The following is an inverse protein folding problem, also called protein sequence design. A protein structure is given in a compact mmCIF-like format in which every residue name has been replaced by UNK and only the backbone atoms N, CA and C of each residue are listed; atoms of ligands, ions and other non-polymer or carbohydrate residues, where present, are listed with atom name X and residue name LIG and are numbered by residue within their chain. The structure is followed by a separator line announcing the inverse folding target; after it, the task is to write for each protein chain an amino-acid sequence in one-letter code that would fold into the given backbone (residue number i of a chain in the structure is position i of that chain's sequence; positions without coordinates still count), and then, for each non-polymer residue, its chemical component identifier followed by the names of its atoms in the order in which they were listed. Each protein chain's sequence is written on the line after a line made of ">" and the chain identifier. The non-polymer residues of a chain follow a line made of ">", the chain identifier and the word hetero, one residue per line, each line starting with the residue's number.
data_IF_360650137591
#
_entry.id   IF_360650137591
#
_cell.length_a   1.000
_cell.length_b   1.000
_cell.length_c   1.000
_cell.angle_alpha   90.00
_cell.angle_beta   90.00
_cell.angle_gamma   90.00
#
_symmetry.space_group_name_H-M   'P 1'
#
loop_
_entity.id
_entity.type
_entity.pdbx_description
1 polymer ?
#
# COMPACT_ATOMS: atom_id res chain seq x y z
N UNK A 1 30.30 8.99 68.04
CA UNK A 1 29.89 8.94 66.50
C UNK A 1 28.63 9.70 66.07
N UNK A 2 29.13 10.58 65.01
CA UNK A 2 28.06 10.98 64.71
C UNK A 2 27.22 10.75 63.90
N UNK A 3 26.13 10.82 63.56
CA UNK A 3 25.04 10.36 62.72
C UNK A 3 25.54 10.71 60.91
N UNK A 4 25.19 9.45 60.51
CA UNK A 4 25.04 9.43 58.90
C UNK A 4 24.07 8.91 57.87
N UNK A 5 24.14 9.02 56.78
CA UNK A 5 22.36 9.38 56.08
C UNK A 5 22.73 8.46 54.50
N UNK A 6 21.50 7.39 54.57
CA UNK A 6 21.82 6.93 53.67
C UNK A 6 21.90 7.49 52.18
N UNK A 7 22.18 6.82 51.21
CA UNK A 7 23.17 7.28 49.71
C UNK A 7 22.10 7.68 49.21
N UNK A 8 21.10 6.94 48.80
CA UNK A 8 20.06 7.31 47.83
C UNK A 8 18.45 8.26 48.35
N UNK A 9 18.14 8.35 49.75
CA UNK A 9 17.31 9.19 50.16
C UNK A 9 18.05 10.50 51.43
N UNK A 10 19.13 10.48 51.80
CA UNK A 10 19.44 11.48 52.51
C UNK A 10 18.86 10.86 53.93
N UNK A 11 18.79 9.84 54.27
CA UNK A 11 18.00 9.70 55.53
C UNK A 11 18.71 9.51 56.82
N UNK A 12 18.51 10.11 58.11
CA UNK A 12 19.37 10.04 58.99
C UNK A 12 19.63 8.62 59.71
N UNK A 13 20.42 8.23 59.77
CA UNK A 13 20.86 6.98 60.50
C UNK A 13 21.70 7.66 61.80
N UNK A 14 20.65 7.49 62.64
CA UNK A 14 21.03 8.29 64.59
C UNK A 14 22.39 7.77 64.95
N UNK A 15 23.35 7.79 65.50
CA UNK A 15 23.97 7.33 66.16
C UNK A 15 23.44 6.67 67.22
N UNK A 16 23.96 5.87 67.89
CA UNK A 16 23.83 5.47 69.40
C UNK A 16 24.53 6.49 70.62
N UNK A 17 23.30 7.07 71.06
CA UNK A 17 23.31 7.87 72.61
C UNK A 17 23.55 9.27 71.88
N UNK A 18 23.31 9.70 70.68
CA UNK A 18 22.98 10.88 69.78
C UNK A 18 21.20 11.33 70.01
N UNK A 19 20.98 12.28 70.15
CA UNK A 19 19.86 13.15 69.02
C UNK A 19 19.00 12.97 70.83
N UNK A 20 19.61 12.99 72.32
CA UNK A 20 18.76 13.09 73.25
C UNK A 20 18.02 13.92 73.19
N UNK A 21 16.45 13.69 73.35
CA UNK A 21 15.55 15.02 73.38
C UNK A 21 14.92 14.75 71.83
N UNK A 22 15.32 15.10 70.46
CA UNK A 22 15.27 15.15 69.40
C UNK A 22 15.23 14.10 68.13
N UNK A 23 15.66 12.95 69.10
CA UNK A 23 15.40 11.54 68.27
C UNK A 23 14.07 11.57 67.28
N UNK A 24 12.67 11.43 68.37
CA UNK A 24 11.31 11.78 67.79
C UNK A 24 11.23 12.63 66.45
N UNK A 25 11.83 13.91 66.78
CA UNK A 25 12.08 14.62 65.25
C UNK A 25 12.54 14.39 64.30
N UNK A 26 13.96 13.82 64.65
CA UNK A 26 14.60 13.17 63.31
C UNK A 26 13.81 11.81 62.71
N UNK A 27 13.41 10.92 63.46
CA UNK A 27 12.75 10.43 63.18
C UNK A 27 11.29 10.46 62.31
N UNK A 28 10.85 11.42 62.56
CA UNK A 28 9.21 11.76 62.01
C UNK A 28 9.86 12.34 60.67
N UNK A 29 10.94 13.56 60.73
CA UNK A 29 11.66 13.43 59.71
C UNK A 29 12.04 12.65 58.33
N UNK A 30 12.53 11.98 58.80
CA UNK A 30 12.75 10.93 57.91
C UNK A 30 11.45 9.80 57.21
N UNK A 31 10.60 9.68 58.36
CA UNK A 31 9.33 9.13 57.62
C UNK A 31 8.39 10.05 56.76
N UNK A 32 8.77 11.14 56.40
CA UNK A 32 8.46 12.46 55.54
C UNK A 32 9.59 12.20 54.31
N UNK A 33 10.60 11.77 54.64
CA UNK A 33 11.30 11.70 53.51
C UNK A 33 11.18 10.43 52.85
N UNK A 34 10.91 9.64 53.33
CA UNK A 34 10.17 8.05 52.44
C UNK A 34 9.15 8.05 52.10
N UNK A 35 8.31 9.17 52.46
CA UNK A 35 6.66 9.16 52.27
C UNK A 35 7.06 9.78 50.78
N UNK A 36 7.76 11.05 50.57
CA UNK A 36 8.45 11.70 49.82
C UNK A 36 8.90 10.55 48.50
N UNK A 37 9.90 9.33 48.77
CA UNK A 37 10.81 9.22 47.62
C UNK A 37 9.75 7.95 47.28
N UNK A 38 8.79 7.58 48.08
CA UNK A 38 8.05 6.27 47.42
C UNK A 38 6.81 6.93 46.86
N UNK A 39 5.92 8.10 46.90
CA UNK A 39 4.69 8.69 46.84
C UNK A 39 4.55 10.28 46.20
N UNK A 40 5.81 10.61 47.17
CA UNK A 40 6.08 12.39 46.43
C UNK A 40 5.79 12.79 45.50
N UNK A 41 4.62 13.79 44.99
CA UNK A 41 4.37 14.48 43.93
C UNK A 41 5.07 16.01 44.21
N UNK A 42 5.58 16.26 42.89
CA UNK A 42 5.89 18.01 43.15
C UNK A 42 5.95 18.56 41.53
N UNK A 43 5.63 20.14 41.77
CA UNK A 43 5.74 20.91 40.22
C UNK A 43 7.28 21.81 40.41
N UNK A 44 7.71 21.51 39.84
CA UNK A 44 9.39 22.54 40.27
C UNK A 44 9.42 23.39 38.82
N UNK A 45 9.19 24.74 39.62
CA UNK A 45 9.29 26.32 38.87
C UNK A 45 10.60 26.41 38.51
N UNK A 46 11.17 25.96 37.12
CA UNK A 46 12.33 26.29 36.46
C UNK A 46 12.29 28.36 36.43
N UNK A 47 13.33 28.75 36.65
CA UNK A 47 13.06 30.40 36.52
C UNK A 47 14.16 31.34 35.22
N UNK A 48 14.88 30.15 34.91
CA UNK A 48 15.84 30.28 33.88
C UNK A 48 16.13 28.79 33.13
N UNK A 49 17.07 29.06 31.69
CA UNK A 49 16.85 27.15 31.16
C UNK A 49 18.53 27.53 31.61
N UNK A 50 19.33 27.63 32.07
CA UNK A 50 20.56 27.54 32.49
C UNK A 50 21.68 27.27 31.64
N UNK A 51 22.62 25.93 32.10
CA UNK A 51 23.92 25.49 31.17
C UNK A 51 23.81 24.82 31.55
N UNK A 52 25.07 23.33 30.65
CA UNK A 52 25.57 22.23 31.14
C UNK A 52 26.83 22.97 32.13
N UNK A 53 27.38 23.83 32.60
CA UNK A 53 28.39 24.44 33.64
C UNK A 53 27.34 25.13 34.39
N UNK A 54 26.06 25.40 34.77
CA UNK A 54 25.45 26.02 35.19
C UNK A 54 23.78 25.88 35.51
N UNK A 55 23.76 24.10 36.05
CA UNK A 55 22.49 23.86 35.69
C UNK A 55 21.62 24.38 36.78
N UNK A 56 20.06 24.18 36.72
CA UNK A 56 19.43 23.80 37.80
C UNK A 56 19.21 22.77 38.67
N UNK A 57 20.08 23.21 39.93
CA UNK A 57 20.26 21.68 40.73
C UNK A 57 18.65 21.26 41.34
N UNK A 58 18.30 19.89 41.08
CA UNK A 58 17.31 19.02 41.21
C UNK A 58 18.20 17.95 42.54
N UNK A 59 18.17 18.80 44.17
CA UNK A 59 18.65 18.12 44.76
C UNK A 59 17.79 16.70 45.89
N UNK A 60 18.66 15.79 46.22
CA UNK A 60 18.40 15.15 47.53
C UNK A 60 18.89 15.72 48.65
N UNK A 61 18.37 16.45 49.25
CA UNK A 61 19.57 16.61 50.45
C UNK A 61 19.27 15.69 51.56
N UNK A 62 20.56 15.45 52.60
CA UNK A 62 20.65 15.04 53.88
C UNK A 62 19.60 15.25 55.02
N UNK A 63 18.81 14.37 55.26
CA UNK A 63 18.29 15.04 56.42
C UNK A 63 16.78 16.22 56.00
N UNK A 64 16.71 16.49 54.97
CA UNK A 64 15.85 17.36 54.75
C UNK A 64 15.10 17.32 53.89
N UNK A 65 13.69 17.74 53.78
CA UNK A 65 12.94 17.67 52.23
C UNK A 65 13.56 18.92 51.12
N UNK A 66 13.83 17.89 50.19
CA UNK A 66 14.26 17.89 49.03
C UNK A 66 13.18 17.79 47.64
N UNK A 67 13.66 18.49 46.12
CA UNK A 67 12.62 18.67 45.33
C UNK A 67 12.94 16.76 44.55
N UNK A 68 14.50 16.81 44.75
CA UNK A 68 15.24 15.69 43.83
C UNK A 68 14.26 14.13 44.23
N UNK A 69 13.79 14.45 45.72
CA UNK A 69 13.39 12.89 46.13
C UNK A 69 12.56 12.25 45.80
N UNK A 70 11.31 12.94 45.36
CA UNK A 70 10.26 12.65 44.77
C UNK A 70 10.06 11.86 43.34
N UNK A 71 9.36 10.99 43.59
CA UNK A 71 8.76 10.08 42.78
C UNK A 71 8.47 10.77 41.66
N UNK A 72 7.03 11.69 41.26
CA UNK A 72 6.91 12.43 40.26
C UNK A 72 7.55 13.78 40.48
N UNK A 73 7.93 14.21 38.95
CA UNK A 73 8.45 15.29 39.16
C UNK A 73 8.01 15.96 37.83
N UNK A 74 7.70 17.34 37.93
CA UNK A 74 7.05 18.03 37.02
C UNK A 74 7.61 19.28 36.52
N UNK A 75 8.55 19.42 35.85
CA UNK A 75 8.99 20.87 35.55
C UNK A 75 8.11 21.98 34.86
N UNK A 76 7.82 23.12 35.26
CA UNK A 76 7.43 24.21 34.45
C UNK A 76 8.41 25.63 34.48
N UNK A 77 7.20 26.60 33.94
CA UNK A 77 7.98 27.53 33.83
C UNK A 77 6.88 28.80 33.86
N UNK A 78 7.50 30.49 34.60
CA UNK A 78 6.94 31.26 34.61
C UNK A 78 6.23 32.07 33.17
N UNK A 79 7.21 31.13 32.15
CA UNK A 79 7.16 32.14 30.74
C UNK A 79 8.29 31.44 29.92
N UNK A 80 7.85 31.01 28.87
CA UNK A 80 9.25 30.91 28.00
C UNK A 80 10.73 30.54 28.33
N UNK A 81 11.59 30.54 28.90
CA UNK A 81 13.25 30.13 29.08
C UNK A 81 13.80 30.66 28.05
N UNK A 82 13.57 30.78 26.48
CA UNK A 82 14.15 30.82 25.68
C UNK A 82 15.30 29.95 24.89
N UNK A 83 15.43 28.85 25.56
CA UNK A 83 16.02 27.98 25.27
C UNK A 83 15.77 26.36 25.98
N UNK A 84 16.90 25.39 25.87
CA UNK A 84 16.82 24.11 26.45
C UNK A 84 17.19 24.18 28.16
N UNK A 85 16.21 23.86 28.71
CA UNK A 85 16.75 23.66 30.04
C UNK A 85 17.29 22.72 30.50
N UNK A 86 18.57 22.95 31.34
CA UNK A 86 19.45 21.91 31.52
C UNK A 86 19.24 21.82 33.43
N UNK A 87 18.95 20.52 34.05
CA UNK A 87 18.89 20.12 34.96
C UNK A 87 20.00 19.01 35.52
N UNK A 88 20.72 19.47 36.44
CA UNK A 88 21.20 18.31 37.82
C UNK A 88 20.49 17.90 38.71
N UNK A 89 20.39 16.55 38.75
CA UNK A 89 20.09 15.64 39.89
C UNK A 89 21.19 15.55 40.88
N UNK A 90 21.72 16.05 41.82
CA UNK A 90 22.89 15.94 43.18
C UNK A 90 22.35 14.90 44.32
N UNK A 91 23.14 14.97 44.90
CA UNK A 91 24.26 14.55 44.54
C UNK A 91 24.41 13.42 43.83
N UNK A 92 25.67 14.12 43.45
CA UNK A 92 25.85 12.72 42.03
C UNK A 92 26.13 11.01 42.26
N UNK A 93 26.05 10.32 44.00
CA UNK A 93 26.34 9.53 43.77
C UNK A 93 24.83 8.67 44.28
N UNK A 94 23.64 9.55 43.89
CA UNK A 94 22.24 9.13 44.44
C UNK A 94 21.62 8.33 43.38
N UNK A 95 21.28 6.56 43.75
CA UNK A 95 20.72 6.15 42.75
C UNK A 95 19.50 6.40 42.86
N UNK A 96 18.26 6.44 41.55
CA UNK A 96 17.09 6.93 41.61
C UNK A 96 16.39 6.70 40.43
N UNK A 97 14.89 5.87 40.47
CA UNK A 97 14.25 5.88 39.56
C UNK A 97 12.86 7.02 39.80
N UNK A 98 12.66 7.79 38.50
CA UNK A 98 11.89 8.77 38.96
C UNK A 98 11.28 9.17 37.44
N UNK A 99 9.79 9.17 37.75
CA UNK A 99 8.99 9.35 36.64
C UNK A 99 8.96 11.46 36.85
N UNK A 100 9.38 11.87 35.37
CA UNK A 100 9.51 13.41 34.50
C UNK A 100 8.56 13.60 33.95
N UNK A 101 8.11 14.58 34.12
CA UNK A 101 6.95 15.64 32.84
C UNK A 101 7.55 16.83 32.67
N UNK A 102 7.72 17.29 31.63
CA UNK A 102 8.22 18.16 30.97
C UNK A 102 7.18 19.22 30.85
N UNK A 103 6.61 20.01 31.22
CA UNK A 103 5.88 21.10 31.17
C UNK A 103 6.43 22.38 30.55
N UNK A 104 7.24 22.67 30.18
CA UNK A 104 7.62 23.98 29.98
C UNK A 104 6.74 24.64 28.71
N UNK A 105 7.04 25.94 28.57
CA UNK A 105 6.00 26.84 27.77
C UNK A 105 7.04 27.01 26.48
N UNK A 106 6.67 27.46 25.45
CA UNK A 106 7.51 27.60 24.06
C UNK A 106 8.54 26.58 23.90
N UNK A 107 7.67 25.48 23.61
CA UNK A 107 7.91 23.91 23.14
C UNK A 107 10.06 23.88 23.70
N UNK A 108 10.21 23.93 24.77
CA UNK A 108 11.16 23.70 25.13
C UNK A 108 11.35 22.70 26.06
N UNK A 109 12.99 22.02 25.07
CA UNK A 109 13.08 20.46 26.01
C UNK A 109 14.16 20.52 27.28
N UNK A 110 13.94 19.65 28.27
CA UNK A 110 15.28 19.63 29.24
C UNK A 110 16.20 18.72 28.99
N UNK A 111 17.51 19.07 28.85
CA UNK A 111 18.16 18.05 29.28
C UNK A 111 18.43 17.80 30.65
N UNK A 112 18.29 16.54 31.25
CA UNK A 112 18.72 16.15 32.78
C UNK A 112 19.92 15.46 32.92
N UNK A 113 20.92 15.56 33.80
CA UNK A 113 22.19 14.80 34.00
C UNK A 113 21.86 14.55 35.54
N UNK A 114 23.26 13.51 35.69
CA UNK A 114 24.10 13.61 36.95
C UNK A 114 25.42 13.74 37.08
N UNK A 115 26.31 14.08 37.86
CA UNK A 115 27.68 14.19 37.77
C UNK A 115 28.22 14.70 36.59
N UNK A 116 28.97 14.89 35.90
CA UNK A 116 29.82 15.96 35.32
C UNK A 116 29.07 15.48 33.47
N UNK A 117 28.45 16.59 33.59
CA UNK A 117 27.70 17.00 31.96
C UNK A 117 28.35 16.33 30.93
N UNK A 118 27.80 15.00 30.04
CA UNK A 118 28.65 14.85 29.14
C UNK A 118 27.28 14.46 28.12
N UNK A 119 26.83 14.96 27.00
CA UNK A 119 26.07 14.28 25.85
C UNK A 119 25.85 12.87 25.56
N UNK A 120 26.57 12.18 26.08
CA UNK A 120 26.69 10.95 26.25
C UNK A 120 26.27 10.02 27.39
N UNK A 121 25.36 10.51 28.56
CA UNK A 121 25.18 10.59 29.37
C UNK A 121 24.27 11.00 30.23
N UNK A 122 23.85 12.66 29.92
CA UNK A 122 22.61 12.76 29.95
C UNK A 122 21.21 12.50 29.31
N UNK A 123 20.20 12.86 29.00
CA UNK A 123 18.60 12.28 28.84
C UNK A 123 18.16 13.99 28.26
N UNK A 124 17.53 13.67 27.47
CA UNK A 124 16.81 15.02 27.14
C UNK A 124 15.25 14.39 27.20
N UNK A 125 14.40 15.71 27.45
CA UNK A 125 13.12 15.19 27.51
C UNK A 125 12.67 16.70 26.76
N UNK A 126 11.84 15.87 25.73
CA UNK A 126 10.82 16.53 24.51
C UNK A 126 9.89 17.33 25.83
N UNK A 127 9.43 18.58 24.81
CA UNK A 127 8.49 19.29 25.66
C UNK A 127 6.79 18.26 25.46
N UNK A 128 6.13 18.50 26.92
CA UNK A 128 4.79 17.56 26.70
C UNK A 128 5.26 16.10 26.63
N UNK A 129 6.33 15.65 27.21
CA UNK A 129 6.58 14.41 27.26
C UNK A 129 7.06 14.28 28.70
N UNK A 130 6.17 12.42 29.25
CA UNK A 130 6.72 12.35 30.22
C UNK A 130 7.39 11.08 29.86
N UNK A 131 8.30 10.59 31.35
CA UNK A 131 9.30 9.53 30.85
C UNK A 131 10.28 9.37 32.70
N UNK A 132 10.46 7.98 32.19
CA UNK A 132 10.86 7.26 33.72
C UNK A 132 12.43 6.99 33.35
N UNK A 133 13.07 8.22 34.24
CA UNK A 133 14.43 7.73 34.39
C UNK A 133 14.79 7.08 35.27
N UNK A 134 16.23 6.46 34.84
CA UNK A 134 17.59 5.89 35.92
C UNK A 134 18.17 6.76 36.11
N UNK A 135 18.74 7.22 37.32
CA UNK A 135 20.19 7.93 37.65
C UNK A 135 20.89 6.67 38.17
N UNK A 136 22.23 6.55 37.73
CA UNK A 136 22.54 5.23 38.42
C UNK A 136 24.01 5.38 39.40
N UNK A 137 24.08 7.18 39.83
CA UNK A 137 24.63 7.30 40.77
C UNK A 137 26.43 6.99 40.98
N UNK A 138 26.42 7.50 39.68
CA UNK A 138 27.94 6.66 39.33
C UNK A 138 29.46 7.93 39.62
N UNK A 139 28.82 8.97 40.22
CA UNK A 139 29.58 9.86 40.73
C UNK A 139 30.11 10.87 39.45
N UNK A 140 30.92 11.33 39.12
CA UNK A 140 31.62 12.32 37.92
C UNK A 140 30.92 11.53 36.54
N UNK A 141 31.19 10.47 36.30
CA UNK A 141 30.42 10.17 35.55
C UNK A 141 29.24 8.93 35.68
N UNK A 142 28.25 9.89 36.64
CA UNK A 142 26.70 9.15 36.21
C UNK A 142 25.93 9.11 34.70
N UNK A 143 25.37 8.95 34.90
CA UNK A 143 24.35 8.35 33.85
C UNK A 143 23.17 8.73 34.17
N UNK A 144 22.25 9.14 33.05
CA UNK A 144 20.74 8.66 32.97
C UNK A 144 20.37 8.23 31.79
N UNK A 145 19.69 6.91 32.05
CA UNK A 145 18.66 6.36 31.26
C UNK A 145 17.16 6.59 30.86
N UNK A 146 16.35 5.91 30.07
CA UNK A 146 15.46 5.88 30.12
C UNK A 146 14.96 4.37 30.60
N UNK A 147 14.06 4.03 31.41
CA UNK A 147 13.70 2.81 31.90
C UNK A 147 12.70 1.74 31.00
N UNK A 148 12.30 2.66 30.15
CA UNK A 148 10.91 1.67 29.38
C UNK A 148 11.53 1.90 27.52
N UNK A 149 13.03 1.79 27.42
CA UNK A 149 13.01 1.72 26.17
C UNK A 149 12.57 0.86 25.23
N UNK A 150 12.50 -0.69 25.32
CA UNK A 150 11.67 -1.54 24.76
C UNK A 150 10.48 -2.12 25.70
N UNK A 151 9.12 -1.46 24.92
CA UNK A 151 7.75 -2.04 25.56
C UNK A 151 7.48 -3.28 24.83
N UNK A 152 8.22 -4.60 25.94
CA UNK A 152 7.42 -6.30 25.93
C UNK A 152 6.08 -5.82 26.60
N UNK A 153 5.09 -6.16 25.53
CA UNK A 153 3.49 -5.87 25.97
C UNK A 153 3.11 -7.20 25.18
N UNK A 154 2.51 -8.20 26.32
CA UNK A 154 1.37 -9.38 25.47
C UNK A 154 0.39 -8.57 24.58
N UNK A 155 -0.56 -7.57 25.41
CA UNK A 155 -1.28 -6.88 24.59
C UNK A 155 -0.98 -5.01 24.69
N UNK A 156 -1.70 -4.39 23.75
CA UNK A 156 -1.17 -2.97 23.31
C UNK A 156 -3.00 -2.84 23.28
N UNK A 157 -4.13 -2.62 24.61
CA UNK A 157 -5.33 -2.10 24.27
C UNK A 157 -5.09 -0.63 23.91
N UNK A 158 -5.99 -0.63 23.26
CA UNK A 158 -6.10 1.60 22.73
C UNK A 158 -5.76 1.66 21.10
N UNK A 159 -5.51 3.45 21.09
CA UNK A 159 -5.10 3.65 19.81
C UNK A 159 -3.70 4.00 20.15
N UNK A 160 -2.79 3.34 18.81
CA UNK A 160 -1.64 3.70 18.97
C UNK A 160 -1.89 5.29 17.98
N UNK A 161 -0.89 6.11 18.74
CA UNK A 161 -1.23 7.45 17.98
C UNK A 161 0.77 7.43 17.34
N UNK A 162 1.29 7.59 16.11
CA UNK A 162 1.96 7.61 15.95
C UNK A 162 2.63 6.52 14.75
N UNK A 163 3.69 6.68 14.15
CA UNK A 163 4.06 5.66 13.68
C UNK A 163 4.47 4.68 13.90
N UNK A 164 4.45 3.34 13.19
CA UNK A 164 5.02 2.05 13.38
C UNK A 164 5.95 2.28 12.62
N UNK A 165 7.25 1.76 12.91
CA UNK A 165 8.38 1.72 12.22
C UNK A 165 8.78 0.03 12.63
N UNK A 166 8.89 -1.05 11.75
CA UNK A 166 8.60 -2.27 11.42
C UNK A 166 8.70 -2.72 10.94
N UNK A 167 7.87 -4.22 11.54
CA UNK A 167 6.97 -5.11 10.87
C UNK A 167 5.80 -5.14 11.58
N UNK A 168 4.71 -5.43 11.14
CA UNK A 168 3.61 -5.71 11.70
C UNK A 168 3.11 -7.49 11.55
N UNK A 169 3.27 -8.28 12.40
CA UNK A 169 3.05 -9.47 12.15
C UNK A 169 1.84 -9.90 12.64
N UNK A 170 1.07 -10.08 11.57
CA UNK A 170 -0.36 -10.50 12.85
C UNK A 170 -1.73 -9.90 11.22
N UNK A 171 -2.94 -10.20 12.12
CA UNK A 171 -4.01 -9.64 11.29
C UNK A 171 -3.97 -8.30 11.31
N UNK A 172 -3.85 -7.29 10.29
CA UNK A 172 -4.15 -5.71 10.69
C UNK A 172 -6.37 -5.83 10.28
N UNK A 173 -7.11 -5.43 11.58
CA UNK A 173 -8.34 -5.47 11.31
C UNK A 173 -8.90 -4.13 11.19
N UNK A 174 -9.38 -3.54 10.01
CA UNK A 174 -10.29 -2.08 9.81
C UNK A 174 -9.40 -1.66 8.72
N UNK A 175 -9.57 -0.60 8.20
CA UNK A 175 -9.15 0.52 7.16
C UNK A 175 -7.83 0.68 7.53
N UNK A 176 -7.10 0.23 6.46
CA UNK A 176 -5.72 1.20 6.21
C UNK A 176 -5.93 2.00 5.59
N UNK A 177 -5.27 3.34 5.62
CA UNK A 177 -5.72 4.54 5.02
C UNK A 177 -4.31 5.05 4.56
N UNK A 178 -3.93 5.86 3.64
CA UNK A 178 -2.38 5.71 3.04
C UNK A 178 -2.11 5.01 2.00
N UNK A 179 -0.79 5.02 1.52
CA UNK A 179 0.12 4.58 0.07
C UNK A 179 0.27 3.13 0.76
N UNK A 180 0.17 1.87 0.95
CA UNK A 180 0.46 0.39 0.88
C UNK A 180 1.70 0.24 -0.28
N UNK A 181 2.92 0.49 0.49
CA UNK A 181 4.23 0.74 -0.71
C UNK A 181 4.79 -0.90 -0.75
N UNK A 182 4.52 -1.82 -1.31
CA UNK A 182 5.42 -2.86 -1.37
C UNK A 182 4.29 -4.13 -1.53
N UNK A 183 4.01 -5.77 -1.80
CA UNK A 183 3.73 -6.23 -2.29
C UNK A 183 2.55 -6.94 -1.32
N UNK A 184 1.54 -7.02 -1.76
CA UNK A 184 -0.11 -7.71 -1.04
C UNK A 184 0.16 -9.15 -1.80
N UNK A 185 0.77 -10.16 -0.37
CA UNK A 185 0.50 -11.42 -0.60
C UNK A 185 -0.97 -11.92 -0.40
N UNK A 186 -1.69 -12.17 -1.31
CA UNK A 186 -2.81 -12.90 -0.50
C UNK A 186 -4.11 -12.43 -1.31
N UNK A 187 -5.31 -12.85 -0.78
CA UNK A 187 -6.48 -12.30 -2.01
C UNK A 187 -6.88 -10.75 -1.63
N UNK A 188 -7.22 -10.04 -2.30
CA UNK A 188 -7.64 -8.80 -2.24
C UNK A 188 -9.30 -8.97 -2.61
N UNK A 189 -10.17 -9.23 -0.87
CA UNK A 189 -11.30 -8.98 -1.47
C UNK A 189 -12.24 -7.77 -1.29
N UNK A 190 -12.85 -7.23 -2.30
CA UNK A 190 -13.38 -5.83 -2.46
C UNK A 190 -12.92 -5.17 -3.58
N UNK A 191 -13.27 -4.20 -4.23
CA UNK A 191 -13.07 -2.97 -5.09
C UNK A 191 -11.94 -2.59 -5.17
N UNK A 192 -10.93 -3.25 -6.33
CA UNK A 192 -9.73 -2.18 -5.95
C UNK A 192 -9.88 -0.61 -7.29
N UNK A 193 -10.01 0.36 -6.55
CA UNK A 193 -10.23 1.65 -7.28
C UNK A 193 -8.93 2.04 -7.53
N UNK A 194 -8.65 2.44 -9.31
CA UNK A 194 -7.39 3.45 -9.18
C UNK A 194 -6.95 2.36 -10.40
N UNK A 195 -5.77 3.20 -10.90
CA UNK A 195 -5.27 2.52 -11.84
C UNK A 195 -4.30 1.53 -11.38
N UNK A 196 -3.89 0.08 -12.17
CA UNK A 196 -2.88 -1.29 -12.13
C UNK A 196 -1.80 -0.48 -13.50
N UNK A 197 -1.09 -0.66 -12.75
CA UNK A 197 0.29 -0.53 -13.28
C UNK A 197 0.88 -1.49 -13.41
N UNK A 198 0.95 -2.34 -14.21
CA UNK A 198 1.77 -3.69 -14.78
C UNK A 198 0.74 -4.73 -15.02
N UNK A 199 1.48 -5.86 -15.07
CA UNK A 199 0.87 -7.27 -15.37
C UNK A 199 0.10 -7.74 -14.47
N UNK A 200 -1.24 -7.86 -15.24
CA UNK A 200 -2.50 -8.85 -14.56
C UNK A 200 -2.09 -9.85 -14.84
N UNK A 201 -1.95 -10.86 -14.07
CA UNK A 201 -2.06 -12.35 -14.15
C UNK A 201 -2.83 -13.04 -13.70
N UNK A 202 -3.35 -14.26 -14.41
CA UNK A 202 -4.87 -14.84 -13.49
C UNK A 202 -4.50 -16.55 -14.29
N UNK A 203 -4.23 -17.37 -12.93
CA UNK A 203 -4.13 -18.70 -13.58
C UNK A 203 -5.63 -19.13 -13.90
N UNK A 204 -6.52 -18.81 -13.34
CA UNK A 204 -8.09 -19.15 -13.13
C UNK A 204 -8.25 -18.11 -14.34
N UNK A 205 -10.09 -17.90 -14.48
CA UNK A 205 -10.69 -17.24 -14.90
C UNK A 205 -10.96 -15.81 -14.88
N UNK A 206 -10.85 -14.85 -15.37
CA UNK A 206 -10.97 -13.52 -14.66
C UNK A 206 -12.48 -12.72 -15.61
N UNK A 207 -13.49 -12.60 -14.72
CA UNK A 207 -14.71 -11.92 -14.84
C UNK A 207 -14.49 -10.79 -15.30
N UNK A 208 -14.54 -9.84 -16.02
CA UNK A 208 -14.68 -8.36 -16.68
C UNK A 208 -16.45 -8.56 -16.95
N UNK A 209 -17.24 -7.44 -16.18
CA UNK A 209 -18.23 -6.83 -17.11
C UNK A 209 -17.64 -6.17 -18.47
N UNK A 210 -16.96 -5.43 -18.30
CA UNK A 210 -16.68 -4.65 -19.76
C UNK A 210 -15.16 -4.74 -19.73
N UNK A 211 -14.91 -4.49 -20.87
CA UNK A 211 -13.49 -4.59 -21.32
C UNK A 211 -12.84 -3.53 -22.04
N UNK A 212 -12.85 -2.55 -22.50
CA UNK A 212 -12.37 -1.46 -23.48
C UNK A 212 -10.47 -1.72 -23.33
N UNK A 213 -10.13 -2.20 -25.00
CA UNK A 213 -8.92 -2.30 -24.86
C UNK A 213 -8.62 -1.44 -25.82
N UNK A 214 -7.79 0.09 -25.71
CA UNK A 214 -7.39 1.10 -26.56
C UNK A 214 -6.67 0.95 -27.08
N UNK A 215 -5.73 -0.01 -26.92
CA UNK A 215 -4.32 -0.79 -28.15
C UNK A 215 -3.80 -1.64 -27.03
N UNK A 216 -2.97 -2.18 -27.85
CA UNK A 216 -2.54 -4.00 -27.65
C UNK A 216 -3.05 -5.20 -28.74
N UNK A 217 -3.07 -6.33 -28.16
CA UNK A 217 -2.94 -6.98 -29.00
C UNK A 217 -3.95 -8.08 -28.07
N UNK A 218 -5.05 -8.89 -28.53
CA UNK A 218 -5.51 -10.48 -27.85
C UNK A 218 -5.27 -11.75 -28.86
N UNK A 219 -4.50 -12.02 -28.01
CA UNK A 219 -3.00 -12.95 -28.59
C UNK A 219 -3.45 -14.08 -27.91
N UNK A 220 -3.67 -15.44 -29.46
CA UNK A 220 -3.79 -17.20 -28.49
C UNK A 220 -5.21 -16.90 -28.36
N UNK A 221 -5.53 -16.58 -28.14
CA UNK A 221 -7.13 -17.15 -27.32
C UNK A 221 -8.46 -16.61 -28.18
N UNK A 222 -9.49 -17.28 -28.27
CA UNK A 222 -10.51 -17.50 -29.11
C UNK A 222 -11.32 -16.23 -28.40
N UNK A 223 -11.96 -15.36 -29.62
CA UNK A 223 -12.73 -14.05 -29.11
C UNK A 223 -14.42 -14.64 -29.33
N UNK A 224 -15.06 -14.61 -27.89
CA UNK A 224 -16.49 -15.05 -28.03
C UNK A 224 -16.77 -16.39 -28.10
N UNK A 225 -16.16 -17.34 -27.39
CA UNK A 225 -16.49 -18.63 -27.50
C UNK A 225 -17.43 -19.56 -27.15
N UNK A 226 -18.00 -18.88 -26.12
CA UNK A 226 -18.83 -19.34 -25.47
C UNK A 226 -20.09 -18.66 -25.21
N UNK A 227 -20.16 -17.26 -26.26
CA UNK A 227 -21.67 -16.18 -26.77
C UNK A 227 -21.18 -15.35 -27.40
N UNK A 228 -20.95 -15.76 -29.19
CA UNK A 228 -20.80 -14.69 -30.00
C UNK A 228 -21.91 -14.14 -29.98
N UNK A 229 -21.35 -12.49 -29.69
CA UNK A 229 -21.71 -11.13 -30.13
C UNK A 229 -21.02 -10.80 -31.26
N UNK A 230 -22.30 -9.41 -31.83
CA UNK A 230 -21.34 -8.55 -33.33
C UNK A 230 -20.18 -7.86 -32.76
N UNK A 231 -19.45 -8.07 -33.62
CA UNK A 231 -17.87 -7.66 -33.63
C UNK A 231 -17.93 -6.63 -35.20
N UNK A 232 -17.66 -5.46 -34.35
CA UNK A 232 -17.13 -4.42 -35.83
C UNK A 232 -15.99 -4.13 -35.72
N UNK A 233 -15.36 -4.42 -36.71
CA UNK A 233 -13.95 -4.27 -37.50
C UNK A 233 -13.71 -3.24 -39.15
N UNK A 234 -12.89 -2.26 -38.41
CA UNK A 234 -12.70 -1.50 -39.53
C UNK A 234 -11.31 -2.43 -41.11
N UNK A 235 -10.66 -3.20 -40.03
CA UNK A 235 -10.26 -4.27 -41.07
C UNK A 235 -10.32 -5.65 -40.42
N UNK A 236 -10.78 -6.68 -41.21
CA UNK A 236 -10.19 -8.13 -40.94
C UNK A 236 -9.15 -8.17 -41.70
N UNK A 237 -8.14 -8.84 -41.09
CA UNK A 237 -6.88 -9.29 -41.82
C UNK A 237 -6.67 -10.91 -41.33
N UNK A 238 -6.67 -12.07 -42.24
CA UNK A 238 -6.33 -13.50 -41.65
C UNK A 238 -5.58 -13.85 -42.12
N UNK A 239 -4.46 -14.57 -41.43
CA UNK A 239 -3.05 -15.38 -42.14
C UNK A 239 -3.86 -16.66 -43.01
N UNK A 240 -4.95 -17.17 -41.95
CA UNK A 240 -5.46 -18.82 -42.49
C UNK A 240 -6.62 -18.50 -42.82
N UNK A 241 -7.53 -19.48 -43.29
CA UNK A 241 -8.95 -19.93 -43.53
C UNK A 241 -9.86 -19.15 -43.01
N UNK A 242 -10.92 -18.29 -42.70
CA UNK A 242 -11.69 -17.86 -42.19
C UNK A 242 -13.26 -18.73 -42.97
N UNK A 243 -13.23 -18.97 -41.66
CA UNK A 243 -15.15 -20.22 -41.98
C UNK A 243 -16.09 -18.66 -41.50
N UNK A 244 -16.93 -18.19 -42.42
CA UNK A 244 -18.08 -17.35 -42.39
C UNK A 244 -19.32 -18.35 -43.12
N UNK A 245 -20.11 -18.95 -41.89
CA UNK A 245 -21.39 -19.24 -42.37
C UNK A 245 -22.17 -18.38 -43.27
N UNK A 246 -21.96 -17.48 -43.25
CA UNK A 246 -22.86 -16.37 -44.30
C UNK A 246 -22.01 -15.33 -44.19
N UNK A 247 -21.68 -14.75 -45.67
CA UNK A 247 -21.19 -13.42 -45.50
C UNK A 247 -22.06 -12.82 -46.81
N UNK A 248 -22.55 -11.33 -46.16
CA UNK A 248 -22.93 -10.34 -46.64
C UNK A 248 -22.36 -8.95 -46.62
N UNK A 249 -22.10 -8.90 -48.41
CA UNK A 249 -21.12 -7.80 -48.75
C UNK A 249 -22.03 -6.79 -49.57
N UNK A 250 -22.48 -6.20 -48.48
CA UNK A 250 -23.45 -4.71 -48.91
C UNK A 250 -22.53 -3.77 -49.69
N UNK A 251 -21.71 -3.99 -49.69
CA UNK A 251 -20.64 -2.75 -50.89
C UNK A 251 -18.98 -3.08 -50.19
N UNK A 252 -18.56 -3.21 -51.95
CA UNK A 252 -17.14 -3.28 -51.72
C UNK A 252 -16.94 -4.10 -53.14
N UNK A 253 -15.96 -4.62 -52.88
CA UNK A 253 -15.14 -5.55 -54.39
C UNK A 253 -14.72 -6.77 -53.39
N UNK A 254 -14.58 -8.10 -54.12
CA UNK A 254 -14.14 -9.07 -54.39
C UNK A 254 -12.96 -9.22 -54.97
N UNK A 255 -11.80 -8.97 -54.29
CA UNK A 255 -10.57 -8.78 -55.48
C UNK A 255 -9.24 -10.46 -55.12
N UNK A 256 -9.14 -10.98 -56.26
CA UNK A 256 -8.32 -11.32 -56.27
C UNK A 256 -8.59 -13.31 -55.34
N UNK A 257 -9.47 -13.52 -55.57
CA UNK A 257 -10.45 -14.45 -55.00
C UNK A 257 -11.11 -15.48 -56.02
N UNK A 258 -11.42 -16.60 -55.70
CA UNK A 258 -12.01 -17.28 -56.61
C UNK A 258 -13.35 -17.64 -55.86
N UNK A 259 -14.76 -17.74 -56.07
CA UNK A 259 -15.58 -17.45 -55.48
C UNK A 259 -16.19 -19.08 -55.76
N UNK A 260 -16.43 -19.72 -54.61
CA UNK A 260 -16.59 -21.21 -54.73
C UNK A 260 -15.76 -21.92 -55.30
N UNK A 261 -14.35 -21.91 -55.09
CA UNK A 261 -13.10 -22.81 -55.69
C UNK A 261 -13.65 -24.52 -55.26
N UNK A 262 -13.64 -24.69 -54.14
CA UNK A 262 -13.77 -26.03 -53.67
C UNK A 262 -15.32 -26.52 -54.40
N UNK A 263 -16.69 -26.39 -53.90
CA UNK A 263 -17.75 -26.84 -54.05
C UNK A 263 -18.48 -25.55 -54.15
N UNK A 264 -18.39 -25.29 -55.74
CA UNK A 264 -19.26 -24.21 -56.07
C UNK A 264 -20.73 -24.21 -56.09
N UNK A 265 -21.45 -23.24 -55.21
CA UNK A 265 -23.21 -23.13 -55.37
C UNK A 265 -23.37 -22.28 -56.83
N UNK A 266 -24.85 -21.86 -56.71
CA UNK A 266 -25.50 -21.25 -57.63
C UNK A 266 -24.89 -20.14 -57.22
N UNK A 267 -24.23 -19.09 -58.33
CA UNK A 267 -24.47 -17.93 -58.01
C UNK A 267 -25.48 -17.26 -58.73
N UNK A 268 -26.39 -16.05 -58.03
CA UNK A 268 -27.58 -15.41 -58.66
C UNK A 268 -26.83 -14.11 -58.94
N UNK A 269 -26.58 -13.38 -60.44
CA UNK A 269 -26.27 -11.52 -60.00
C UNK A 269 -27.07 -11.46 -60.77
N UNK A 270 -27.58 -10.30 -60.23
CA UNK A 270 -28.33 -9.24 -61.27
C UNK A 270 -27.95 -8.78 -62.58
N UNK A 271 -26.98 -8.87 -62.59
CA UNK A 271 -25.96 -8.50 -64.20
C UNK A 271 -24.42 -8.95 -64.22
N UNK A 272 -23.96 -9.25 -64.48
CA UNK A 272 -22.44 -10.47 -65.11
C UNK A 272 -22.29 -9.36 -66.29
N UNK A 273 -21.18 -8.28 -65.93
CA UNK A 273 -19.91 -7.64 -66.62
C UNK A 273 -18.78 -8.56 -66.34
N UNK A 274 -17.66 -8.81 -67.56
CA UNK A 274 -16.51 -9.21 -67.68
C UNK A 274 -15.83 -8.18 -68.29
N UNK A 275 -15.05 -7.43 -67.78
CA UNK A 275 -13.46 -7.01 -68.38
C UNK A 275 -12.62 -7.11 -69.00
N UNK A 276 -12.83 -9.11 -68.88
CA UNK A 276 -11.88 -9.35 -69.60
C UNK A 276 -12.17 -10.48 -71.15
N UNK A 277 -11.99 -10.64 -71.20
CA UNK A 277 -12.56 -11.73 -72.88
C UNK A 277 -13.21 -12.30 -73.26
N UNK A 278 -13.61 -13.70 -72.18
CA UNK A 278 -14.24 -14.47 -71.58
C UNK A 278 -15.17 -14.71 -70.86
N UNK A 279 -16.30 -15.03 -71.20
CA UNK A 279 -16.77 -16.54 -69.96
C UNK A 279 -16.57 -17.37 -70.05
N UNK A 280 -16.03 -18.37 -69.95
CA UNK A 280 -15.75 -19.91 -69.57
C UNK A 280 -16.53 -20.65 -69.04
N UNK A 281 -17.64 -21.33 -69.59
CA UNK A 281 -18.08 -22.92 -69.50
C UNK A 281 -17.87 -23.73 -69.12
N UNK A 282 -16.76 -24.28 -67.96
CA UNK A 282 -15.94 -25.40 -68.00
C UNK A 282 -16.78 -26.64 -67.89
N UNK A 283 -17.98 -27.28 -67.63
CA UNK A 283 -18.92 -28.14 -67.89
C UNK A 283 -20.09 -27.84 -68.48
N UNK A 284 -20.29 -27.77 -69.43
CA UNK A 284 -21.49 -27.72 -70.67
C UNK A 284 -22.20 -29.22 -70.49
N UNK A 285 -23.43 -29.48 -70.26
CA UNK A 285 -24.45 -30.26 -70.63
C UNK A 285 -25.02 -30.26 -71.69
N UNK A 286 -25.52 -31.13 -72.94
CA UNK A 286 -25.71 -30.89 -74.32
C UNK A 286 -27.21 -31.24 -74.14
N UNK A 287 -28.51 -30.20 -74.90
CA UNK A 287 -29.58 -30.72 -73.98
C UNK A 287 -29.87 -32.10 -75.66
N UNK A 288 -30.42 -33.19 -74.61
CA UNK A 288 -31.05 -34.31 -75.20
C UNK A 288 -31.71 -34.27 -76.33
N UNK A 289 -32.50 -33.07 -76.29
CA UNK A 289 -33.58 -32.63 -77.18
C UNK A 289 -33.92 -31.39 -77.06
N UNK A 290 -34.75 -30.76 -78.08
CA UNK A 290 -35.28 -29.55 -78.24
C UNK A 290 -36.63 -29.65 -77.21
N UNK A 291 -36.81 -30.25 -76.41
CA UNK A 291 -38.07 -30.40 -75.25
C UNK A 291 -37.29 -30.88 -73.25
N UNK A 292 -35.70 -31.51 -73.75
CA UNK A 292 -35.20 -31.56 -72.80
C UNK A 292 -35.06 -30.85 -71.22
N UNK A 293 -35.05 -31.39 -70.52
CA UNK A 293 -35.54 -30.43 -68.96
C UNK A 293 -34.53 -29.21 -68.96
N UNK A 294 -34.87 -28.18 -68.60
CA UNK A 294 -34.05 -27.10 -68.72
C UNK A 294 -34.80 -25.71 -68.19
N UNK A 295 -34.01 -25.01 -67.65
CA UNK A 295 -34.38 -23.49 -67.12
C UNK A 295 -34.56 -22.59 -67.65
N UNK A 296 -35.22 -21.54 -68.10
CA UNK A 296 -35.36 -20.43 -69.20
C UNK A 296 -34.07 -19.54 -68.86
N UNK A 297 -33.42 -19.32 -69.36
CA UNK A 297 -31.81 -18.81 -69.57
C UNK A 297 -30.70 -19.52 -69.25
N UNK A 298 -30.73 -20.76 -69.53
CA UNK A 298 -29.56 -21.59 -69.55
C UNK A 298 -29.08 -21.66 -70.79
N UNK A 299 -27.36 -21.58 -70.60
CA UNK A 299 -26.39 -21.87 -71.71
C UNK A 299 -25.96 -22.97 -71.55
N UNK A 300 -26.19 -23.90 -72.97
CA UNK A 300 -24.69 -24.80 -72.75
C UNK A 300 -24.65 -24.74 -74.54
N UNK A 301 -23.29 -25.89 -74.60
CA UNK A 301 -22.57 -26.10 -75.55
C UNK A 301 -22.40 -27.02 -75.59
N UNK A 302 -21.78 -27.52 -77.60
CA UNK A 302 -20.65 -28.90 -77.68
C UNK A 302 -20.32 -28.19 -78.82
N UNK A 303 -19.66 -28.99 -79.22
CA UNK A 303 -18.62 -28.75 -80.59
C UNK A 303 -19.19 -28.36 -81.57
N UNK A 304 -20.59 -28.41 -81.80
CA UNK A 304 -21.27 -27.82 -82.87
C UNK A 304 -21.81 -26.83 -83.12
N UNK A 305 -22.75 -27.18 -81.51
CA UNK A 305 -24.15 -25.66 -81.20
C UNK A 305 -23.41 -24.99 -79.58
N UNK A 306 -23.87 -23.39 -79.73
CA UNK A 306 -24.70 -23.38 -78.82
C UNK A 306 -25.91 -23.20 -78.20
N UNK A 307 -26.59 -23.76 -77.01
CA UNK A 307 -27.70 -24.08 -76.98
C UNK A 307 -28.25 -22.74 -76.09
N UNK A 308 -29.49 -22.63 -76.37
CA UNK A 308 -30.23 -21.70 -75.10
C UNK A 308 -31.81 -21.98 -75.04
N UNK A 309 -32.28 -21.92 -73.63
CA UNK A 309 -33.37 -22.27 -72.80
C UNK A 309 -33.92 -21.48 -73.28
N UNK A 310 -34.91 -20.99 -74.03
CA UNK A 310 -35.79 -20.06 -74.21
C UNK A 310 -37.24 -19.77 -73.32
N UNK A 311 -37.60 -21.60 -72.77
CA UNK A 311 -38.81 -21.21 -71.79
C UNK A 311 -38.18 -22.62 -71.46
N UNK A 312 -39.20 -22.73 -69.98
CA UNK A 312 -38.99 -24.24 -69.00
C UNK A 312 -38.74 -25.33 -70.08
N UNK A 313 -38.10 -26.05 -70.45
CA UNK A 313 -37.81 -27.26 -71.41
C UNK A 313 -37.76 -27.07 -72.65
N UNK A 314 -37.86 -25.59 -72.84
CA UNK A 314 -37.59 -25.46 -74.33
C UNK A 314 -36.56 -24.79 -74.96
N UNK A 315 -35.80 -26.07 -75.78
CA UNK A 315 -34.15 -25.04 -76.55
C UNK A 315 -34.46 -24.85 -77.76
N UNK A 316 -33.47 -23.72 -78.01
CA UNK A 316 -32.84 -23.39 -79.09
C UNK A 316 -31.16 -23.67 -79.37
N UNK A 317 -31.04 -23.74 -80.50
CA UNK A 317 -29.99 -23.84 -81.04
C UNK A 317 -29.06 -22.55 -82.13
N UNK A 318 -28.02 -22.93 -81.94
CA UNK A 318 -27.35 -21.97 -83.26
C UNK A 318 -26.21 -22.70 -83.26
N UNK A 319 -25.74 -23.02 -84.81
CA UNK A 319 -24.70 -24.13 -84.98
C UNK A 319 -23.35 -23.18 -85.11
N UNK A 320 -21.95 -23.29 -84.47
CA UNK A 320 -21.24 -22.81 -84.63
C UNK A 320 -19.83 -22.72 -85.73
N UNK A 321 -19.16 -22.69 -85.98
CA UNK A 321 -18.17 -22.89 -86.64
C UNK A 321 -16.77 -22.39 -86.98
N UNK A 322 -15.99 -23.05 -86.96
CA UNK A 322 -14.47 -22.11 -87.08
C UNK A 322 -14.20 -21.18 -88.21
N UNK A 323 -13.59 -19.96 -88.03
CA UNK A 323 -13.31 -18.74 -88.37
C UNK A 323 -12.06 -19.30 -89.22
#
# INVERSE_FOLDING_TARGET
>A
MPSTYTTNLGIEKIATGEQSGTWGTTTNTNFDLIDSAIDGIISVTLSSAGSSGSPTDLPITDGSTSNGRNKFIEFTDGGDLGGTAYVQLTPNNAEKIVHIRNSLSGSRSIIIFQGTYNASNDFEIANGKDVVLKFNGGGTGATVTQVFVDLVATNVTGNLTGNVTGNVTGAITGNVTGDLTGNVTGNVTGNVTGNITGNISSSGTSTFATVDINGGAVDGTPVGANSPATGAFTTLSTTGTATLPTVDVAGGEIDGTNIGASTPGAGTFNALATTGDSITIQTSQTPASSSASGTKGELAYDTEYLYICVATNTWKRVAVSTF
#
